data_IF_748370317918
#
_entry.id   IF_748370317918
#
_cell.length_a   1.000
_cell.length_b   1.000
_cell.length_c   1.000
_cell.angle_alpha   90.00
_cell.angle_beta   90.00
_cell.angle_gamma   90.00
#
_symmetry.space_group_name_H-M   'P 1'
#
loop_
_entity.id
_entity.type
_entity.pdbx_description
1 polymer ?
#
# COMPACT_ATOMS: atom_id res chain seq x y z
N UNK A 1 -13.50 0.03 -5.32
CA UNK A 1 -12.95 -1.22 -5.55
C UNK A 1 -12.36 -1.80 -6.54
N UNK A 2 -12.70 -1.68 -7.67
CA UNK A 2 -11.90 -2.29 -8.89
C UNK A 2 -11.26 -2.23 -9.15
N UNK A 3 -10.29 -0.97 -8.96
CA UNK A 3 -8.77 -0.73 -9.25
C UNK A 3 -8.01 -1.47 -8.08
N UNK A 4 -8.48 -1.70 -6.71
CA UNK A 4 -7.58 -2.14 -5.60
C UNK A 4 -7.85 -3.80 -5.99
N UNK A 5 -8.76 -4.20 -6.45
CA UNK A 5 -9.22 -5.80 -7.11
C UNK A 5 -8.60 -6.42 -8.48
N UNK A 6 -7.92 -5.10 -9.38
CA UNK A 6 -7.14 -4.83 -10.14
C UNK A 6 -5.46 -5.56 -9.87
N UNK A 7 -5.12 -5.01 -9.22
CA UNK A 7 -3.90 -5.51 -8.72
C UNK A 7 -3.35 -6.72 -8.89
N UNK A 8 -4.05 -8.08 -8.13
CA UNK A 8 -3.39 -9.22 -8.17
C UNK A 8 -3.24 -9.49 -9.61
N UNK A 9 -4.56 -9.03 -10.41
CA UNK A 9 -4.42 -9.51 -12.30
C UNK A 9 -3.69 -8.94 -12.70
N UNK A 10 -3.42 -7.81 -12.98
CA UNK A 10 -2.79 -7.14 -14.67
C UNK A 10 -2.45 -5.67 -13.21
N UNK A 11 -1.18 -5.57 -13.42
CA UNK A 11 0.01 -4.05 -12.73
C UNK A 11 0.67 -4.10 -14.24
N UNK A 12 0.72 -2.62 -14.21
CA UNK A 12 1.42 -2.19 -15.55
C UNK A 12 2.79 -2.13 -14.52
N UNK A 13 4.55 -1.84 -15.55
CA UNK A 13 5.70 -1.73 -14.55
C UNK A 13 5.55 -0.61 -14.74
N UNK A 14 4.97 0.59 -15.28
CA UNK A 14 5.09 1.81 -15.60
C UNK A 14 4.48 2.59 -14.51
N UNK A 15 3.14 1.72 -13.81
CA UNK A 15 2.53 2.23 -12.76
C UNK A 15 3.61 1.90 -11.19
N UNK A 16 4.09 1.04 -11.44
CA UNK A 16 5.01 0.43 -10.52
C UNK A 16 5.71 1.25 -10.73
N UNK A 17 6.84 1.52 -11.78
CA UNK A 17 7.75 3.02 -11.49
C UNK A 17 7.27 3.83 -10.94
N UNK A 18 5.98 4.69 -11.49
CA UNK A 18 6.04 6.11 -11.15
C UNK A 18 5.61 5.62 -9.33
N UNK A 19 4.80 4.81 -9.03
CA UNK A 19 4.46 4.15 -7.58
C UNK A 19 6.02 4.56 -6.57
N UNK A 20 6.75 3.87 -7.13
CA UNK A 20 8.18 3.76 -6.15
C UNK A 20 8.83 5.49 -6.38
N UNK A 21 8.62 5.57 -7.23
CA UNK A 21 9.39 7.27 -7.13
C UNK A 21 8.40 8.21 -6.38
N UNK A 22 7.22 8.07 -6.18
CA UNK A 22 6.07 8.80 -5.30
C UNK A 22 6.35 8.63 -4.30
N UNK A 23 6.60 7.27 -3.54
CA UNK A 23 7.20 6.54 -2.39
C UNK A 23 8.21 7.23 -1.90
N UNK A 24 9.20 6.93 -2.55
CA UNK A 24 10.82 7.63 -2.26
C UNK A 24 10.42 9.22 -1.92
N UNK A 25 9.78 10.15 -2.91
CA UNK A 25 10.23 11.41 -2.47
C UNK A 25 8.80 11.50 -1.55
N UNK A 26 7.67 10.78 -1.25
CA UNK A 26 6.85 11.34 0.16
C UNK A 26 7.81 10.93 1.13
N UNK A 27 8.36 9.72 1.50
CA UNK A 27 9.67 10.02 2.54
C UNK A 27 10.45 10.90 2.65
N UNK A 28 11.39 11.10 1.50
CA UNK A 28 11.90 12.08 1.51
C UNK A 28 11.77 13.54 2.23
N UNK A 29 10.67 14.01 1.50
CA UNK A 29 9.55 15.35 1.86
C UNK A 29 9.17 15.22 3.43
N UNK A 30 8.93 14.02 3.77
CA UNK A 30 8.55 14.06 5.12
C UNK A 30 9.32 14.06 6.16
N UNK A 31 10.87 13.98 6.20
CA UNK A 31 11.84 14.01 7.08
C UNK A 31 11.94 15.04 6.98
N UNK A 32 11.50 16.10 6.51
CA UNK A 32 11.93 17.45 6.81
C UNK A 32 11.38 18.00 7.79
N UNK A 33 12.55 18.62 8.88
CA UNK A 33 12.24 19.31 9.72
C UNK A 33 13.14 18.66 11.04
N UNK A 34 13.60 18.96 12.23
CA UNK A 34 14.06 18.16 13.37
C UNK A 34 12.59 17.48 14.22
N UNK A 35 11.45 18.08 14.20
CA UNK A 35 10.99 16.87 14.92
C UNK A 35 10.51 15.94 13.85
N UNK A 36 10.25 16.05 12.72
CA UNK A 36 10.04 15.14 11.95
C UNK A 36 11.23 13.46 12.09
N UNK A 37 12.51 14.25 12.18
CA UNK A 37 13.41 13.09 12.71
C UNK A 37 13.58 12.58 13.84
N UNK A 38 13.12 13.33 14.33
CA UNK A 38 13.06 13.08 15.96
C UNK A 38 12.01 11.77 16.27
N UNK A 39 10.87 11.87 15.76
CA UNK A 39 9.72 11.24 15.70
C UNK A 39 10.28 9.81 14.95
N UNK A 40 10.91 10.08 13.73
CA UNK A 40 11.26 8.61 12.56
C UNK A 40 12.50 7.98 12.52
N UNK A 41 13.20 8.69 14.43
CA UNK A 41 14.06 7.60 14.93
C UNK A 41 13.62 7.38 16.19
N UNK A 42 12.41 7.48 16.92
CA UNK A 42 11.75 7.48 17.60
C UNK A 42 11.22 6.06 17.47
N UNK A 43 10.42 6.36 16.46
CA UNK A 43 9.74 5.28 15.86
C UNK A 43 9.71 4.22 15.23
N UNK A 44 11.57 4.49 14.38
CA UNK A 44 12.08 3.14 13.98
C UNK A 44 12.32 2.24 14.84
N UNK A 45 13.05 2.83 15.91
CA UNK A 45 13.68 2.06 16.64
C UNK A 45 12.62 1.14 17.32
N UNK A 46 11.23 1.63 18.06
CA UNK A 46 10.41 0.81 18.84
C UNK A 46 10.32 -0.27 17.65
N UNK A 47 10.13 0.09 15.94
CA UNK A 47 9.46 -0.97 15.23
C UNK A 47 9.90 -2.06 15.34
N UNK A 48 11.44 -1.43 14.64
CA UNK A 48 12.35 -2.33 13.77
C UNK A 48 13.85 -2.31 15.34
N UNK A 49 13.94 -1.95 15.87
CA UNK A 49 15.05 -1.87 17.11
C UNK A 49 16.63 -1.25 16.01
N UNK A 50 16.30 -0.75 14.68
CA UNK A 50 17.30 0.35 14.57
C UNK A 50 16.41 1.35 13.36
N UNK A 51 17.53 2.39 13.65
CA UNK A 51 17.05 3.18 12.19
C UNK A 51 17.64 2.88 10.75
N UNK A 52 16.77 2.56 9.97
CA UNK A 52 17.00 2.07 8.75
C UNK A 52 17.37 2.99 7.92
N UNK A 53 18.85 3.22 7.56
CA UNK A 53 19.92 4.11 5.98
C UNK A 53 18.55 4.16 4.88
N UNK A 54 18.91 5.54 4.51
CA UNK A 54 17.86 6.15 3.37
C UNK A 54 18.40 4.96 2.26
N UNK A 55 19.53 4.77 2.16
CA UNK A 55 19.89 4.12 0.56
C UNK A 55 19.81 2.46 1.10
N UNK A 56 19.26 1.99 2.39
CA UNK A 56 18.82 0.22 2.79
C UNK A 56 17.22 0.81 2.14
N UNK A 57 16.76 1.87 2.62
CA UNK A 57 15.27 2.14 2.25
C UNK A 57 14.96 1.80 0.40
N UNK A 58 15.65 2.72 -0.06
CA UNK A 58 15.69 2.93 -1.85
C UNK A 58 15.60 2.00 -2.10
N UNK A 59 16.68 0.89 -1.88
CA UNK A 59 17.32 -0.12 -2.38
C UNK A 59 15.89 -1.26 -2.28
N UNK A 60 15.30 -1.21 -1.06
CA UNK A 60 14.28 -2.84 -1.28
C UNK A 60 13.46 -1.66 -1.96
N UNK A 61 12.85 -0.59 -1.73
CA UNK A 61 11.64 0.30 -2.95
C UNK A 61 12.27 -0.29 -3.95
N UNK A 62 13.22 -0.20 -4.63
CA UNK A 62 13.80 -0.56 -6.30
C UNK A 62 13.70 -2.09 -6.33
N UNK A 63 13.80 -2.83 -5.28
CA UNK A 63 13.38 -4.22 -5.38
C UNK A 63 12.22 -4.71 -5.78
N UNK A 64 11.40 -4.04 -5.85
CA UNK A 64 9.68 -4.09 -5.72
C UNK A 64 9.56 -3.93 -7.32
N UNK A 65 9.35 -5.53 -7.91
CA UNK A 65 8.77 -5.57 -9.08
C UNK A 65 7.49 -5.72 -9.43
N UNK A 66 6.24 -5.62 -10.83
CA UNK A 66 5.32 -5.81 -11.12
C UNK A 66 5.16 -7.01 -10.09
N UNK A 67 5.48 -8.15 -10.09
CA UNK A 67 5.23 -9.60 -9.88
C UNK A 67 5.24 -9.53 -8.60
N UNK A 68 6.49 -8.59 -7.93
CA UNK A 68 5.99 -8.43 -6.36
C UNK A 68 4.72 -8.24 -5.93
N UNK A 69 4.39 -6.94 -6.66
CA UNK A 69 3.16 -6.51 -6.08
C UNK A 69 1.58 -7.51 -6.68
N UNK A 70 2.04 -8.01 -7.54
CA UNK A 70 1.03 -9.03 -7.94
C UNK A 70 0.94 -9.93 -6.57
N UNK A 71 2.15 -10.42 -6.67
CA UNK A 71 2.14 -11.89 -5.09
C UNK A 71 1.53 -11.10 -4.05
N UNK A 72 1.38 -9.86 -3.72
CA UNK A 72 1.37 -9.16 -2.22
C UNK A 72 0.00 -9.04 -2.73
N UNK A 73 -0.52 -8.40 -3.69
CA UNK A 73 -1.70 -8.40 -3.52
C UNK A 73 -3.08 -9.62 -3.86
N UNK A 74 -2.26 -10.42 -4.10
CA UNK A 74 -3.18 -11.86 -4.37
C UNK A 74 -3.13 -12.07 -2.56
N UNK A 75 -2.09 -12.12 -1.80
CA UNK A 75 -1.54 -12.45 -0.56
C UNK A 75 -3.02 -12.01 0.40
N UNK A 76 -2.68 -10.55 0.16
CA UNK A 76 -3.84 -9.36 0.80
C UNK A 76 -5.03 -9.03 0.46
N UNK A 77 -5.43 -9.00 -0.67
CA UNK A 77 -6.31 -8.06 -1.00
C UNK A 77 -7.08 -9.54 -1.92
N UNK A 78 -6.43 -10.56 -2.47
CA UNK A 78 -7.77 -11.70 -3.05
C UNK A 78 -8.25 -12.39 -2.05
N UNK A 79 -9.78 -12.34 -2.54
CA UNK A 79 -10.71 -13.14 -1.19
C UNK A 79 -10.34 -13.23 -0.25
N UNK A 80 -10.23 -11.81 -0.12
CA UNK A 80 -10.08 -11.65 1.89
C UNK A 80 -11.38 -10.88 2.18
N UNK A 81 -11.33 -11.20 3.34
CA UNK A 81 -12.62 -10.05 4.23
C UNK A 81 -12.12 -9.18 4.36
N UNK A 82 -12.91 -7.78 4.60
CA UNK A 82 -12.84 -6.70 5.16
C UNK A 82 -13.49 -6.01 6.00
N UNK A 83 -12.97 -4.84 6.67
CA UNK A 83 -13.74 -3.68 7.70
C UNK A 83 -13.85 -2.70 6.67
N UNK A 84 -15.28 -2.62 7.27
CA UNK A 84 -15.83 -1.45 6.75
C UNK A 84 -16.84 -0.26 7.92
N UNK A 85 -16.19 0.88 7.70
CA UNK A 85 -16.65 2.31 8.95
C UNK A 85 -17.30 3.09 8.33
N UNK A 86 -18.02 3.37 8.33
CA UNK A 86 -19.29 5.24 7.84
C UNK A 86 -20.46 5.40 8.71
N UNK A 87 -20.10 6.66 8.47
CA UNK A 87 -21.02 7.43 9.37
C UNK A 87 -21.92 8.40 8.79
N UNK A 88 -22.81 9.20 9.07
CA UNK A 88 -23.82 9.98 8.15
C UNK A 88 -24.83 9.33 7.34
N UNK A 89 -25.20 10.15 6.24
CA UNK A 89 -26.10 9.94 5.25
C UNK A 89 -25.62 8.68 4.26
N UNK A 90 -25.47 7.06 4.95
CA UNK A 90 -25.12 6.38 4.01
C UNK A 90 -25.56 5.73 3.38
N UNK A 91 -26.75 5.58 3.16
CA UNK A 91 -28.07 5.19 2.17
C UNK A 91 -27.63 4.88 1.00
N UNK A 92 -26.66 5.09 0.31
CA UNK A 92 -26.02 4.94 -0.93
C UNK A 92 -24.63 4.29 -0.65
N UNK A 93 -24.78 3.55 0.01
CA UNK A 93 -23.08 2.73 0.45
C UNK A 93 -23.65 0.91 0.53
N UNK A 94 -23.36 0.82 -0.70
CA UNK A 94 -23.63 -1.21 -0.67
C UNK A 94 -23.30 -2.11 0.86
N UNK A 95 -23.91 -2.88 0.63
CA UNK A 95 -23.93 -3.88 1.86
C UNK A 95 -22.50 -4.66 1.79
N UNK A 96 -21.98 -5.50 3.04
CA UNK A 96 -20.93 -6.04 2.82
C UNK A 96 -20.62 -6.88 2.01
N UNK A 97 -21.98 -7.43 1.42
CA UNK A 97 -21.42 -8.60 0.14
C UNK A 97 -21.21 -8.66 -0.77
N UNK A 98 -21.92 -7.54 -1.19
CA UNK A 98 -21.31 -6.14 -2.66
C UNK A 98 -19.35 -5.88 -2.50
N UNK A 99 -18.96 -5.64 -1.26
CA UNK A 99 -17.81 -5.35 -1.58
C UNK A 99 -17.01 -6.28 -1.26
N UNK A 100 -17.36 -7.57 -0.62
CA UNK A 100 -16.65 -8.91 -0.08
C UNK A 100 -16.70 -9.96 -1.64
N UNK A 101 -17.68 -9.49 -2.36
CA UNK A 101 -17.56 -10.13 -3.62
C UNK A 101 -16.75 -9.77 -4.76
N UNK A 102 -16.41 -8.22 -4.25
CA UNK A 102 -15.53 -7.22 -5.69
C UNK A 102 -14.15 -7.75 -4.99
N UNK A 103 -14.09 -8.58 -3.83
CA UNK A 103 -12.28 -8.57 -3.66
C UNK A 103 -11.56 -9.72 -4.67
N UNK A 104 -12.73 -10.33 -5.61
CA UNK A 104 -11.96 -10.86 -6.78
C UNK A 104 -13.00 -10.79 -8.22
N UNK A 105 -12.23 -10.88 -8.98
CA UNK A 105 -12.62 -11.03 -10.42
C UNK A 105 -12.98 -12.41 -10.96
N UNK A 106 -14.36 -12.64 -11.48
CA UNK A 106 -14.72 -14.24 -12.33
C UNK A 106 -13.86 -14.15 -13.83
N UNK A 107 -13.20 -12.90 -14.28
CA UNK A 107 -13.00 -12.84 -15.67
C UNK A 107 -11.79 -13.52 -15.75
N UNK A 108 -10.56 -13.52 -14.68
CA UNK A 108 -9.38 -14.37 -14.57
C UNK A 108 -9.33 -15.67 -13.69
#
# INVERSE_FOLDING_TARGET
MLEISKLPYRVSEEDVIRARNQLKSSLLLHINGLSHVVEDIGRQLLTYGRRIPLAELFARIDAVDANTVKRIANRFIFDRDIAIAALGPIQGLPDYNWFRRRTYLLRY
#
